data_IF_079519715493
#
_entry.id   IF_079519715493
#
_cell.length_a   1.000
_cell.length_b   1.000
_cell.length_c   1.000
_cell.angle_alpha   90.00
_cell.angle_beta   90.00
_cell.angle_gamma   90.00
#
_symmetry.space_group_name_H-M   'P 1'
#
loop_
_entity.id
_entity.type
_entity.pdbx_description
1 polymer ?
#
# COMPACT_ATOMS: atom_id res chain seq x y z
N UNK A 1 -11.17 3.45 12.84
CA UNK A 1 -11.69 3.06 11.28
C UNK A 1 -12.35 3.98 10.39
N UNK A 2 -13.11 4.74 10.71
CA UNK A 2 -13.95 6.05 10.23
C UNK A 2 -12.99 6.62 9.74
N UNK A 3 -11.38 6.85 9.99
CA UNK A 3 -10.63 7.82 9.07
C UNK A 3 -9.92 6.86 8.18
N UNK A 4 -10.10 5.44 7.98
CA UNK A 4 -9.55 4.63 7.03
C UNK A 4 -10.65 4.81 5.72
N UNK A 5 -11.79 4.70 6.06
CA UNK A 5 -13.09 5.08 4.95
C UNK A 5 -12.97 6.07 4.43
N UNK A 6 -12.68 7.38 5.20
CA UNK A 6 -13.15 8.90 4.68
C UNK A 6 -11.99 9.26 3.94
N UNK A 7 -10.79 8.58 4.42
CA UNK A 7 -9.40 8.97 3.84
C UNK A 7 -9.10 8.20 2.41
N UNK A 8 -9.79 7.14 2.39
CA UNK A 8 -9.45 5.85 1.42
C UNK A 8 -8.07 5.62 0.90
N UNK A 9 -7.95 5.55 2.01
CA UNK A 9 -6.33 4.98 2.09
C UNK A 9 -6.19 3.19 1.64
N UNK A 10 -7.37 2.68 1.07
CA UNK A 10 -7.16 1.45 0.75
C UNK A 10 -7.25 1.62 -0.67
N UNK A 11 -7.23 2.28 -1.08
CA UNK A 11 -7.00 3.01 -2.82
C UNK A 11 -5.41 3.06 -2.88
N UNK A 12 -4.72 3.44 -1.67
CA UNK A 12 -2.75 3.56 -2.11
C UNK A 12 -2.44 2.40 -1.72
N UNK A 13 -3.23 1.13 -1.21
CA UNK A 13 -2.92 -0.08 -1.05
C UNK A 13 -3.05 -0.54 -2.26
N UNK A 14 -4.05 -0.48 -2.98
CA UNK A 14 -4.78 -1.14 -4.11
C UNK A 14 -3.65 -0.51 -5.33
N UNK A 15 -3.12 0.75 -5.22
CA UNK A 15 -2.50 1.16 -6.74
C UNK A 15 -0.67 0.85 -5.85
N UNK A 16 -0.73 0.33 -5.22
CA UNK A 16 1.16 0.17 -4.68
C UNK A 16 1.15 -1.53 -5.28
N UNK A 17 0.03 -1.99 -5.32
CA UNK A 17 0.21 -3.77 -5.85
C UNK A 17 0.56 -3.47 -7.33
N UNK A 18 0.16 -2.77 -7.86
CA UNK A 18 0.31 -2.63 -9.26
C UNK A 18 1.77 -2.27 -9.88
N UNK A 19 2.75 -1.68 -8.87
CA UNK A 19 4.40 -1.64 -9.13
C UNK A 19 4.72 -2.52 -9.36
N UNK A 20 5.75 -2.19 -10.67
CA UNK A 20 6.37 -3.27 -11.63
C UNK A 20 7.51 -4.33 -10.81
N UNK A 21 7.35 -5.73 -10.74
CA UNK A 21 8.00 -6.50 -9.78
C UNK A 21 7.83 -6.70 -8.64
N UNK A 22 6.33 -6.34 -8.00
CA UNK A 22 6.13 -6.67 -6.72
C UNK A 22 5.55 -7.99 -6.45
N UNK A 23 5.73 -8.51 -5.03
CA UNK A 23 5.87 -9.74 -4.67
C UNK A 23 4.60 -10.19 -4.08
N UNK A 24 3.66 -11.09 -4.53
CA UNK A 24 2.66 -11.60 -3.98
C UNK A 24 1.68 -10.03 -3.87
N UNK A 25 1.38 -10.05 -2.87
CA UNK A 25 0.63 -8.61 -2.06
C UNK A 25 1.30 -7.09 -1.71
N UNK A 26 0.28 -6.41 -2.18
CA UNK A 26 0.59 -5.03 -0.73
C UNK A 26 -0.23 -5.27 0.45
N UNK A 27 0.40 -5.01 1.60
CA UNK A 27 -0.04 -5.33 2.69
C UNK A 27 -0.09 -4.18 3.26
N UNK A 28 -1.38 -4.10 4.60
CA UNK A 28 -1.83 -3.28 5.48
C UNK A 28 -1.79 -3.21 6.73
N UNK A 29 -0.92 -2.86 7.32
CA UNK A 29 -0.99 -2.66 9.05
C UNK A 29 -2.26 -1.89 9.52
N UNK A 30 -2.58 -2.61 10.60
CA UNK A 30 -3.97 -2.17 11.08
C UNK A 30 -3.84 -0.70 11.99
N UNK A 31 -2.88 0.09 11.36
CA UNK A 31 -2.67 1.58 11.69
C UNK A 31 -2.54 2.02 10.79
N UNK A 32 -2.84 1.65 9.23
CA UNK A 32 -3.02 2.22 8.40
C UNK A 32 -3.62 3.28 8.09
N UNK A 33 -3.03 4.23 6.94
CA UNK A 33 -3.25 6.00 7.16
C UNK A 33 -2.99 6.70 6.19
N UNK A 34 -3.20 8.02 5.66
CA UNK A 34 -2.82 8.93 4.08
C UNK A 34 -1.55 8.35 4.34
N UNK A 35 -0.96 8.55 3.34
CA UNK A 35 0.25 8.54 3.02
C UNK A 35 1.03 9.19 1.51
N UNK A 36 1.90 9.70 0.95
CA UNK A 36 2.60 10.02 -0.03
C UNK A 36 2.89 9.02 -0.76
N UNK A 37 1.69 8.60 -1.99
CA UNK A 37 1.42 7.61 -3.05
C UNK A 37 1.40 6.47 -2.43
N UNK A 38 2.43 5.56 -1.73
CA UNK A 38 2.49 4.84 -0.27
C UNK A 38 1.73 5.17 0.77
N UNK A 39 0.58 4.22 1.37
CA UNK A 39 0.35 4.60 2.61
C UNK A 39 1.18 4.32 3.79
N UNK A 40 1.04 5.04 4.50
CA UNK A 40 1.88 5.08 5.72
C UNK A 40 1.33 3.84 6.53
N UNK A 41 2.03 2.79 7.21
CA UNK A 41 1.66 1.22 7.63
C UNK A 41 1.50 0.18 6.60
N UNK A 42 2.13 0.85 5.04
CA UNK A 42 1.86 -0.07 4.20
C UNK A 42 2.88 -1.23 4.30
N UNK A 43 2.95 -1.92 3.74
CA UNK A 43 4.27 -3.24 3.08
C UNK A 43 4.33 -3.68 1.95
N UNK A 44 5.21 -3.47 1.27
CA UNK A 44 5.13 -4.38 0.04
C UNK A 44 6.97 -4.62 -0.48
N UNK A 45 6.65 -6.21 -0.73
CA UNK A 45 8.27 -6.82 -1.04
C UNK A 45 8.08 -6.25 -2.53
N UNK A 46 9.47 -5.89 -3.13
CA UNK A 46 9.77 -5.88 -4.69
C UNK A 46 11.05 -6.97 -5.05
N UNK A 47 11.08 -6.79 -6.22
CA UNK A 47 11.89 -7.99 -6.68
C UNK A 47 13.85 -6.79 -7.27
N UNK A 48 14.87 -6.89 -6.71
CA UNK A 48 15.31 -6.04 -6.94
C UNK A 48 16.05 -5.77 -8.68
N UNK A 49 15.64 -6.80 -9.39
CA UNK A 49 15.66 -7.11 -11.00
C UNK A 49 14.82 -5.78 -11.52
N UNK A 50 13.39 -5.81 -11.29
CA UNK A 50 12.01 -5.54 -12.30
C UNK A 50 11.55 -4.88 -11.21
N UNK A 51 11.89 -4.31 -10.19
CA UNK A 51 10.43 -3.65 -9.10
C UNK A 51 10.02 -4.52 -7.94
#
# INVERSE_FOLDING_TARGET
LNHIWEEQVFQQVANVAFLPGIVDHSLAMPDIHWGYGFPIGGVAATRVKDG
#
